data_IF_942888605323
#
_entry.id   IF_942888605323
#
_cell.length_a   1.000
_cell.length_b   1.000
_cell.length_c   1.000
_cell.angle_alpha   90.00
_cell.angle_beta   90.00
_cell.angle_gamma   90.00
#
_symmetry.space_group_name_H-M   'P 1'
#
loop_
_entity.id
_entity.type
_entity.pdbx_description
1 polymer ?
#
# COMPACT_ATOMS: atom_id res chain seq x y z
N UNK A 1 -22.36 -26.05 -18.86
CA UNK A 1 -22.84 -25.30 -17.64
C UNK A 1 -21.65 -24.76 -16.88
N UNK A 2 -21.36 -26.27 -15.89
CA UNK A 2 -21.08 -26.23 -14.61
C UNK A 2 -19.52 -25.83 -14.88
N UNK A 3 -18.63 -26.26 -16.06
CA UNK A 3 -17.38 -25.55 -16.24
C UNK A 3 -16.93 -24.48 -16.45
N UNK A 4 -17.84 -23.62 -17.16
CA UNK A 4 -17.93 -22.09 -16.95
C UNK A 4 -17.90 -20.85 -15.94
N UNK A 5 -18.95 -21.66 -15.16
CA UNK A 5 -19.27 -21.26 -13.47
C UNK A 5 -17.75 -21.27 -12.91
N UNK A 6 -16.96 -22.72 -12.70
CA UNK A 6 -15.93 -23.13 -12.25
C UNK A 6 -15.02 -21.95 -12.51
N UNK A 7 -14.75 -21.67 -13.99
CA UNK A 7 -13.64 -20.90 -14.46
C UNK A 7 -13.70 -19.21 -14.14
N UNK A 8 -14.98 -19.12 -13.77
CA UNK A 8 -15.45 -17.54 -13.30
C UNK A 8 -14.93 -17.37 -11.82
N UNK A 9 -15.32 -18.60 -10.95
CA UNK A 9 -15.15 -18.14 -9.81
C UNK A 9 -13.32 -18.24 -9.35
N UNK A 10 -12.66 -19.41 -10.38
CA UNK A 10 -11.03 -19.31 -10.84
C UNK A 10 -11.22 -17.64 -10.81
N UNK A 11 -11.21 -17.16 -11.85
CA UNK A 11 -11.00 -15.47 -12.62
C UNK A 11 -11.05 -14.74 -11.15
N UNK A 12 -12.21 -14.66 -10.70
CA UNK A 12 -12.88 -13.49 -9.72
C UNK A 12 -11.31 -14.11 -8.35
N UNK A 13 -11.33 -15.09 -8.09
CA UNK A 13 -10.11 -15.63 -6.94
C UNK A 13 -9.00 -14.91 -7.26
N UNK A 14 -8.62 -15.41 -8.35
CA UNK A 14 -7.05 -14.79 -9.00
C UNK A 14 -7.14 -13.52 -8.89
N UNK A 15 -7.94 -13.03 -9.72
CA UNK A 15 -8.01 -11.17 -9.67
C UNK A 15 -8.08 -10.61 -8.30
N UNK A 16 -8.79 -11.27 -7.46
CA UNK A 16 -8.73 -10.51 -5.98
C UNK A 16 -7.47 -10.93 -5.35
N UNK A 17 -6.75 -11.98 -5.57
CA UNK A 17 -5.77 -12.38 -5.26
C UNK A 17 -4.29 -11.33 -5.65
N UNK A 18 -4.36 -11.13 -6.96
CA UNK A 18 -3.05 -10.03 -7.96
C UNK A 18 -4.17 -9.24 -7.05
N UNK A 19 -4.55 -8.09 -6.91
CA UNK A 19 -5.46 -7.19 -6.72
C UNK A 19 -4.53 -6.74 -4.74
N UNK A 20 -4.29 -8.04 -4.04
CA UNK A 20 -4.41 -8.01 -2.28
C UNK A 20 -2.98 -8.11 -2.50
N UNK A 21 -1.70 -8.96 -4.02
CA UNK A 21 -0.94 -9.00 -4.08
C UNK A 21 0.44 -7.95 -4.17
N UNK A 22 -0.49 -6.83 -5.03
CA UNK A 22 -0.21 -5.76 -5.77
C UNK A 22 -0.28 -4.82 -4.53
N UNK A 23 -1.45 -4.67 -3.73
CA UNK A 23 -1.37 -3.72 -1.80
C UNK A 23 -0.09 -3.92 -1.49
N UNK A 24 -0.17 -5.25 -1.30
CA UNK A 24 0.95 -5.74 -0.23
C UNK A 24 2.20 -5.21 -1.08
N UNK A 25 2.43 -5.31 -2.25
CA UNK A 25 3.99 -4.67 -2.54
C UNK A 25 3.87 -3.16 -2.78
N UNK A 26 3.00 -2.38 -3.03
CA UNK A 26 2.81 -1.01 -2.44
C UNK A 26 3.05 -0.80 -1.43
N UNK A 27 2.58 -1.14 0.22
CA UNK A 27 2.96 -1.04 1.38
C UNK A 27 4.24 -1.59 1.17
N UNK A 28 4.99 -2.34 0.76
CA UNK A 28 6.35 -3.12 0.64
C UNK A 28 7.33 -1.38 0.28
N UNK A 29 6.88 -1.39 -1.18
CA UNK A 29 7.37 0.12 -1.96
C UNK A 29 7.75 1.24 -0.69
N UNK A 30 5.76 1.94 -0.56
CA UNK A 30 5.88 2.53 0.30
C UNK A 30 7.14 2.86 1.75
N UNK A 31 6.62 1.92 2.48
CA UNK A 31 7.76 1.95 3.72
C UNK A 31 9.35 1.75 3.70
N UNK A 32 9.58 1.31 2.60
CA UNK A 32 11.24 0.52 2.24
C UNK A 32 11.51 2.31 1.45
N UNK A 33 10.71 3.13 1.10
CA UNK A 33 11.06 4.65 0.59
C UNK A 33 10.79 5.68 1.71
N UNK A 34 10.16 5.31 2.61
CA UNK A 34 10.28 6.18 3.76
C UNK A 34 11.63 5.83 4.29
N UNK A 35 12.01 4.22 5.05
CA UNK A 35 13.13 4.25 5.82
C UNK A 35 14.04 5.15 4.57
N UNK A 36 14.39 4.76 3.42
CA UNK A 36 15.48 5.33 2.72
C UNK A 36 15.79 6.82 2.66
N UNK A 37 14.54 7.36 2.35
CA UNK A 37 14.11 8.83 2.79
C UNK A 37 14.47 9.42 3.93
N UNK A 38 14.49 8.90 4.89
CA UNK A 38 14.76 9.16 6.80
C UNK A 38 16.25 8.82 6.99
N UNK A 39 16.63 7.97 6.23
CA UNK A 39 18.18 7.56 6.64
C UNK A 39 18.83 8.43 5.92
N UNK A 40 18.68 9.03 4.86
CA UNK A 40 19.35 9.66 3.43
C UNK A 40 19.20 11.56 4.37
N UNK A 41 18.24 11.71 4.61
CA UNK A 41 17.79 13.35 5.65
C UNK A 41 18.16 13.32 6.92
N UNK A 42 18.80 12.32 7.45
CA UNK A 42 19.28 12.38 8.94
C UNK A 42 18.10 12.63 10.03
N UNK A 43 16.82 12.10 9.42
CA UNK A 43 15.41 12.38 9.90
C UNK A 43 14.51 11.17 10.98
N UNK A 44 14.80 11.96 12.43
CA UNK A 44 13.72 10.92 13.13
C UNK A 44 12.13 10.56 12.32
N UNK A 45 11.79 11.21 11.92
CA UNK A 45 10.23 10.98 11.58
C UNK A 45 9.99 11.67 10.24
N UNK A 46 8.70 10.98 9.84
CA UNK A 46 8.42 11.31 8.49
C UNK A 46 6.93 10.14 8.45
N UNK A 47 6.04 11.08 7.47
CA UNK A 47 4.73 10.81 6.86
C UNK A 47 4.84 10.53 5.57
N UNK A 48 4.26 9.38 4.93
CA UNK A 48 3.73 9.81 3.31
C UNK A 48 2.31 9.23 3.23
N UNK A 49 1.91 10.27 2.15
CA UNK A 49 0.54 10.30 1.73
C UNK A 49 0.58 10.05 0.26
N UNK A 50 -0.81 9.14 -0.18
CA UNK A 50 -1.03 9.39 -1.62
C UNK A 50 -2.32 9.56 -1.53
N UNK A 51 -2.02 10.67 -2.63
CA UNK A 51 -3.01 11.16 -3.54
C UNK A 51 -4.30 10.10 -4.34
N UNK A 52 -5.21 10.31 -3.87
CA UNK A 52 -6.51 9.38 -4.13
C UNK A 52 -6.65 9.21 -5.58
N UNK A 53 -7.03 8.78 -6.73
CA UNK A 53 -7.69 8.63 -7.86
C UNK A 53 -8.34 10.28 -8.35
N UNK A 54 -9.10 10.45 -7.49
CA UNK A 54 -10.01 11.67 -7.99
C UNK A 54 -8.95 13.30 -7.84
N UNK A 55 -7.96 13.12 -7.11
CA UNK A 55 -6.94 13.84 -6.81
C UNK A 55 -7.13 15.23 -6.03
N UNK A 56 -8.15 14.64 -5.16
CA UNK A 56 -8.96 15.35 -3.81
C UNK A 56 -8.48 14.91 -2.51
N UNK A 57 -8.29 14.00 -1.93
CA UNK A 57 -7.85 13.50 -1.14
C UNK A 57 -6.62 12.52 -0.69
N UNK A 58 -5.55 13.14 0.48
CA UNK A 58 -4.18 12.90 0.44
C UNK A 58 -4.76 11.70 1.66
N UNK A 59 -4.80 10.34 1.36
CA UNK A 59 -5.02 9.22 2.16
C UNK A 59 -3.24 8.71 2.60
N UNK A 60 -2.98 8.90 4.30
CA UNK A 60 -2.29 8.19 4.75
C UNK A 60 -1.48 6.78 4.46
N UNK A 61 -0.71 6.77 4.04
CA UNK A 61 -0.29 5.00 4.11
C UNK A 61 0.82 4.40 5.00
N UNK A 62 2.12 5.52 5.11
CA UNK A 62 3.01 5.09 6.33
C UNK A 62 3.50 6.48 7.21
N UNK A 63 3.52 6.03 8.54
CA UNK A 63 4.32 7.31 9.46
C UNK A 63 5.23 6.39 10.39
N UNK A 64 6.57 7.17 10.44
CA UNK A 64 7.31 7.01 11.32
C UNK A 64 7.72 7.60 12.39
N UNK A 65 8.00 6.84 13.28
CA UNK A 65 8.31 8.08 14.89
C UNK A 65 7.22 8.49 15.22
N UNK A 66 7.45 8.03 16.49
CA UNK A 66 6.66 7.93 17.49
C UNK A 66 6.12 9.12 17.70
N UNK A 67 4.99 9.45 17.63
CA UNK A 67 4.16 10.96 18.87
C UNK A 67 5.28 10.74 19.75
N UNK A 68 5.56 12.22 20.34
CA UNK A 68 6.36 12.63 21.37
C UNK A 68 5.27 12.21 22.30
N UNK A 69 5.29 11.20 22.99
CA UNK A 69 4.49 10.94 24.54
C UNK A 69 5.51 11.55 25.61
N UNK A 70 5.02 12.42 25.40
CA UNK A 70 5.16 13.30 26.97
C UNK A 70 7.14 13.46 27.00
#
# INVERSE_FOLDING_TARGET
AKIAQRNTELAAQNAIAATISRSLELDTILNTAMDTVLAVMEMDAGCLYLLDADGENLVPQTRRGASIEA
#
